data_IF_919960147396
#
_entry.id   IF_919960147396
#
_cell.length_a   1.000
_cell.length_b   1.000
_cell.length_c   1.000
_cell.angle_alpha   90.00
_cell.angle_beta   90.00
_cell.angle_gamma   90.00
#
_symmetry.space_group_name_H-M   'P 1'
#
loop_
_entity.id
_entity.type
_entity.pdbx_description
1 polymer ?
#
# COMPACT_ATOMS: atom_id res chain seq x y z
N UNK A 1 17.66 0.35 -0.50
CA UNK A 1 18.50 0.92 0.20
C UNK A 1 19.96 0.50 0.65
N UNK A 2 21.11 1.30 0.13
CA UNK A 2 22.16 0.83 -0.87
C UNK A 2 23.16 0.78 1.03
N UNK A 3 24.33 0.17 0.86
CA UNK A 3 25.12 0.18 2.44
C UNK A 3 25.44 1.97 2.16
N UNK A 4 25.59 2.37 1.18
CA UNK A 4 26.15 4.23 1.28
C UNK A 4 24.96 5.04 1.86
N UNK A 5 23.69 4.77 1.41
CA UNK A 5 22.41 5.44 2.28
C UNK A 5 21.89 5.17 3.46
N UNK A 6 22.23 3.77 3.78
CA UNK A 6 22.51 3.41 5.11
C UNK A 6 22.96 4.22 6.07
N UNK A 7 24.43 4.25 5.98
CA UNK A 7 25.80 5.26 6.58
C UNK A 7 25.30 6.50 6.69
N UNK A 8 24.66 6.96 5.72
CA UNK A 8 24.78 8.15 4.86
C UNK A 8 23.14 9.23 6.43
N UNK A 9 22.69 7.76 6.44
CA UNK A 9 21.03 7.84 7.50
C UNK A 9 21.38 8.15 9.00
N UNK A 10 22.44 7.18 9.61
CA UNK A 10 22.78 6.95 10.47
C UNK A 10 23.86 8.50 10.79
N UNK A 11 24.48 8.45 9.46
CA UNK A 11 25.15 9.74 10.35
C UNK A 11 24.36 10.99 10.21
N UNK A 12 23.41 11.64 9.03
CA UNK A 12 22.83 12.75 9.23
C UNK A 12 21.62 12.37 10.87
N UNK A 13 21.44 11.31 11.02
CA UNK A 13 20.08 11.43 12.44
C UNK A 13 21.04 11.51 13.72
N UNK A 14 22.54 11.17 13.79
CA UNK A 14 22.87 11.42 14.79
C UNK A 14 23.61 12.32 15.38
N UNK A 15 24.08 13.29 13.74
CA UNK A 15 24.60 14.76 14.16
C UNK A 15 23.89 15.25 14.53
N UNK A 16 21.80 15.49 13.61
CA UNK A 16 20.79 16.09 14.28
C UNK A 16 20.55 15.74 15.47
N UNK A 17 19.94 14.64 16.13
CA UNK A 17 19.80 14.39 17.63
C UNK A 17 20.54 14.83 18.94
N UNK A 18 22.15 14.58 18.19
CA UNK A 18 23.26 15.15 19.09
C UNK A 18 23.01 16.75 19.45
N UNK A 19 23.24 17.37 18.15
CA UNK A 19 22.59 19.25 18.08
C UNK A 19 21.56 19.50 19.06
N UNK A 20 20.32 18.26 18.94
CA UNK A 20 19.29 18.62 19.34
C UNK A 20 19.64 18.88 21.11
N UNK A 21 19.98 17.43 21.60
CA UNK A 21 20.45 17.84 22.56
C UNK A 21 21.23 18.41 23.52
N UNK A 22 22.53 19.02 22.57
CA UNK A 22 23.53 20.16 23.10
C UNK A 22 22.84 21.24 23.66
N UNK A 23 21.57 21.47 22.77
CA UNK A 23 20.94 23.11 22.84
C UNK A 23 19.93 22.37 24.41
N UNK A 24 19.76 21.43 24.59
CA UNK A 24 18.99 20.99 26.44
C UNK A 24 19.94 20.78 27.78
N UNK A 25 19.06 20.74 28.59
CA UNK A 25 19.90 20.46 29.87
C UNK A 25 19.96 19.04 30.02
N UNK A 26 21.66 18.40 30.04
CA UNK A 26 21.31 17.55 30.73
C UNK A 26 20.96 16.57 32.13
N UNK A 27 20.46 15.54 32.34
CA UNK A 27 20.26 15.47 33.80
C UNK A 27 21.41 15.60 34.53
N UNK A 28 21.52 16.73 35.54
CA UNK A 28 22.56 16.80 36.53
C UNK A 28 22.32 15.85 37.67
N UNK A 29 21.47 15.18 37.78
CA UNK A 29 21.53 14.03 38.87
C UNK A 29 22.59 12.83 38.05
N UNK A 30 22.48 12.94 37.13
CA UNK A 30 23.71 11.45 36.52
C UNK A 30 25.21 12.12 36.02
N UNK A 31 26.61 11.54 36.78
CA UNK A 31 28.09 11.38 36.07
C UNK A 31 28.32 11.67 35.03
N UNK A 32 29.07 12.14 34.82
CA UNK A 32 29.53 12.54 33.09
C UNK A 32 29.49 11.07 32.00
N UNK A 33 30.16 10.20 32.66
CA UNK A 33 30.31 8.43 32.14
C UNK A 33 27.89 8.38 32.27
N UNK A 34 27.47 8.59 32.96
CA UNK A 34 25.99 7.86 32.73
C UNK A 34 25.39 8.67 31.64
N UNK A 35 26.19 10.07 31.86
CA UNK A 35 25.26 10.77 30.69
C UNK A 35 25.72 10.73 29.14
N UNK A 36 26.85 9.97 29.28
CA UNK A 36 27.46 9.55 28.16
C UNK A 36 26.40 8.26 27.61
N UNK A 37 26.47 7.70 28.35
CA UNK A 37 25.46 5.98 28.18
C UNK A 37 23.60 6.52 28.38
N UNK A 38 23.37 7.52 28.69
CA UNK A 38 21.80 8.00 28.53
C UNK A 38 21.91 8.70 27.11
N UNK A 39 22.87 9.32 26.56
CA UNK A 39 23.07 9.68 25.61
C UNK A 39 23.08 8.62 24.30
N UNK A 40 23.79 7.81 24.66
CA UNK A 40 23.72 6.81 23.53
C UNK A 40 23.00 5.89 23.17
N UNK A 41 22.24 6.27 24.40
CA UNK A 41 20.69 5.20 24.89
C UNK A 41 19.44 6.09 23.96
N UNK A 42 18.75 7.01 24.00
CA UNK A 42 18.68 7.96 23.30
C UNK A 42 18.94 7.68 21.67
N UNK A 43 19.84 8.11 21.48
CA UNK A 43 20.14 7.76 19.88
C UNK A 43 19.78 6.25 19.64
N UNK A 44 20.08 5.59 20.49
CA UNK A 44 19.65 4.02 19.72
C UNK A 44 18.20 3.90 19.74
N UNK A 45 17.53 4.35 20.62
CA UNK A 45 16.00 4.69 20.90
C UNK A 45 15.31 5.19 19.45
N UNK A 46 16.02 6.66 19.24
CA UNK A 46 15.80 7.66 18.14
C UNK A 46 16.09 7.08 16.74
N UNK A 47 17.32 6.08 16.58
CA UNK A 47 17.27 5.65 15.47
C UNK A 47 16.34 4.06 14.95
N UNK A 48 15.34 3.31 15.85
CA UNK A 48 15.21 2.61 15.80
C UNK A 48 13.52 2.94 15.27
N UNK A 49 13.37 4.46 15.84
CA UNK A 49 12.03 5.12 15.64
C UNK A 49 12.04 5.84 13.90
N UNK A 50 13.28 6.32 13.52
CA UNK A 50 13.38 7.06 12.42
C UNK A 50 13.72 6.07 11.16
N UNK A 51 12.12 6.78 9.91
CA UNK A 51 11.78 6.21 9.43
C UNK A 51 13.09 5.88 8.16
N UNK A 52 13.33 4.87 7.28
CA UNK A 52 14.42 4.05 6.34
C UNK A 52 14.41 5.31 5.67
N UNK A 53 13.50 5.85 4.66
CA UNK A 53 13.91 7.26 3.42
C UNK A 53 12.99 8.15 4.17
N UNK A 54 13.58 8.98 3.42
CA UNK A 54 12.70 10.59 3.64
C UNK A 54 12.89 11.36 5.03
N UNK A 55 14.01 10.75 5.21
CA UNK A 55 14.50 10.92 7.14
C UNK A 55 15.15 12.68 6.95
N UNK A 56 15.69 13.43 6.04
CA UNK A 56 15.73 15.01 5.95
C UNK A 56 14.41 15.39 6.02
N UNK A 57 13.34 15.28 5.27
CA UNK A 57 12.09 15.98 5.41
C UNK A 57 11.43 15.69 6.79
N UNK A 58 11.50 14.49 7.26
CA UNK A 58 10.94 14.54 8.14
C UNK A 58 11.94 14.65 10.12
N UNK A 59 12.70 14.84 9.99
CA UNK A 59 13.45 15.86 10.89
C UNK A 59 12.92 16.85 11.71
N UNK A 60 12.68 17.89 10.59
CA UNK A 60 11.84 18.95 11.08
C UNK A 60 10.61 18.85 12.26
N UNK A 61 9.62 17.83 11.34
CA UNK A 61 8.60 17.85 12.27
C UNK A 61 8.85 16.97 13.26
N UNK A 62 9.96 16.24 13.33
CA UNK A 62 10.19 15.52 14.48
C UNK A 62 10.59 15.98 15.57
N UNK A 63 11.65 17.25 15.67
CA UNK A 63 11.93 18.18 16.14
C UNK A 63 10.90 19.11 16.81
N UNK A 64 10.24 19.91 15.79
CA UNK A 64 9.30 20.94 16.13
C UNK A 64 8.09 19.99 17.16
N UNK A 65 7.86 18.40 16.99
CA UNK A 65 6.92 18.01 17.86
C UNK A 65 7.43 17.55 19.11
N UNK A 66 8.75 17.51 18.65
CA UNK A 66 9.68 17.44 20.71
C UNK A 66 9.35 18.11 21.15
N UNK A 67 9.60 19.14 20.58
CA UNK A 67 9.77 20.42 21.15
C UNK A 67 8.10 21.21 21.80
N UNK A 68 7.08 20.89 21.10
CA UNK A 68 6.06 21.35 21.35
C UNK A 68 5.62 20.33 22.42
N UNK A 69 6.03 19.33 22.68
CA UNK A 69 5.89 18.19 23.45
C UNK A 69 6.45 18.37 24.74
N UNK A 70 7.80 19.14 24.71
CA UNK A 70 8.52 19.12 25.97
C UNK A 70 8.28 20.58 26.69
N UNK A 71 7.47 19.82 28.54
CA UNK A 71 7.45 20.63 29.48
C UNK A 71 8.58 21.18 30.00
N UNK A 72 9.86 20.84 29.47
CA UNK A 72 11.31 21.54 30.16
C UNK A 72 11.96 21.69 29.06
N UNK A 73 13.38 22.03 29.61
CA UNK A 73 14.45 22.16 28.81
C UNK A 73 15.58 21.24 29.27
N UNK A 74 14.75 19.99 29.88
CA UNK A 74 15.82 18.90 29.76
C UNK A 74 16.00 17.72 28.75
N UNK A 75 16.73 17.13 28.93
CA UNK A 75 16.71 16.01 27.62
C UNK A 75 15.79 15.28 27.87
N UNK A 76 15.13 14.76 26.73
CA UNK A 76 14.12 14.24 26.57
C UNK A 76 13.98 12.51 26.99
N UNK A 77 13.40 12.21 27.77
CA UNK A 77 13.20 10.78 28.12
C UNK A 77 12.88 9.96 26.76
N UNK A 78 13.25 8.55 26.71
CA UNK A 78 12.82 7.37 25.17
C UNK A 78 11.95 7.44 25.38
N UNK A 79 10.30 7.74 25.88
CA UNK A 79 9.55 7.49 25.95
C UNK A 79 9.03 8.59 24.87
N UNK A 80 9.22 10.26 25.44
CA UNK A 80 8.72 11.23 24.84
C UNK A 80 9.21 11.14 23.34
N UNK A 81 10.83 10.58 22.90
CA UNK A 81 11.17 10.66 21.78
C UNK A 81 10.21 9.38 20.91
N UNK A 82 9.80 7.87 21.50
CA UNK A 82 9.07 7.46 21.22
C UNK A 82 7.50 8.13 20.70
N UNK A 83 6.98 8.84 21.63
CA UNK A 83 5.96 9.28 21.36
C UNK A 83 6.16 10.08 20.27
N UNK A 84 6.98 11.14 20.27
CA UNK A 84 7.06 12.24 18.82
C UNK A 84 6.99 11.41 17.87
N UNK A 85 7.89 10.38 17.84
CA UNK A 85 8.28 9.86 16.56
C UNK A 85 6.53 8.80 15.91
N UNK A 86 5.90 8.16 16.86
CA UNK A 86 5.12 7.45 16.82
C UNK A 86 3.72 9.01 15.82
N UNK A 87 3.66 10.13 16.57
CA UNK A 87 2.87 11.31 16.64
C UNK A 87 3.01 11.80 14.80
N UNK A 88 4.33 11.78 14.45
CA UNK A 88 4.81 12.48 13.12
C UNK A 88 4.30 11.09 11.86
N UNK A 89 4.86 9.91 12.75
CA UNK A 89 4.52 8.89 12.17
C UNK A 89 3.35 8.41 11.87
N UNK A 90 2.05 9.23 11.36
CA UNK A 90 0.56 8.86 11.52
C UNK A 90 0.20 7.39 11.66
N UNK A 91 -0.89 6.93 11.59
CA UNK A 91 -1.37 5.48 11.78
C UNK A 91 -0.56 4.96 10.46
N UNK A 92 0.41 4.33 11.22
CA UNK A 92 1.22 3.54 9.42
C UNK A 92 0.30 4.19 8.38
N UNK A 93 0.73 5.22 7.48
CA UNK A 93 0.50 5.09 6.46
C UNK A 93 0.94 4.10 5.36
N UNK A 94 0.61 2.85 5.40
CA UNK A 94 0.50 1.52 4.76
C UNK A 94 0.53 2.62 3.25
N UNK A 95 1.80 2.44 2.53
CA UNK A 95 2.42 3.58 1.53
C UNK A 95 0.89 3.51 0.72
N UNK A 96 0.52 4.72 0.40
CA UNK A 96 -0.33 4.98 -0.66
C UNK A 96 0.67 4.47 -1.68
N UNK A 97 1.11 4.09 -2.69
CA UNK A 97 1.59 3.81 -3.37
C UNK A 97 1.17 4.59 -4.64
N UNK A 98 2.29 6.01 -4.56
CA UNK A 98 1.96 6.86 -5.51
C UNK A 98 0.79 6.11 -6.64
N UNK A 99 -0.48 6.40 -7.34
CA UNK A 99 -1.40 5.91 -7.99
C UNK A 99 -0.73 5.24 -9.29
N UNK A 100 -0.43 4.09 -9.14
CA UNK A 100 -0.14 2.83 -10.35
C UNK A 100 -1.56 2.75 -10.18
N UNK A 101 -2.03 2.95 -11.18
CA UNK A 101 -3.36 2.88 -11.82
C UNK A 101 -3.65 1.31 -11.32
N UNK A 102 -4.29 0.58 -10.52
CA UNK A 102 -4.21 -0.65 -10.44
C UNK A 102 -4.81 -1.14 -11.36
N UNK A 103 -4.40 -2.05 -12.33
CA UNK A 103 -4.88 -2.56 -13.25
C UNK A 103 -4.76 -4.54 -12.93
N UNK A 104 -5.65 -4.78 -12.40
CA UNK A 104 -6.12 -6.13 -12.05
C UNK A 104 -4.87 -7.15 -13.56
N UNK A 105 -5.11 -7.11 -14.50
CA UNK A 105 -4.67 -7.39 -15.69
C UNK A 105 -3.11 -7.26 -15.68
N UNK A 106 -2.73 -6.43 -15.92
CA UNK A 106 -1.36 -5.86 -15.41
C UNK A 106 -0.68 -6.88 -14.44
N UNK A 107 -1.30 -6.78 -13.14
CA UNK A 107 -0.49 -7.89 -12.38
C UNK A 107 -0.72 -9.19 -12.31
N UNK A 108 -1.81 -10.39 -13.11
CA UNK A 108 -2.26 -11.20 -13.81
C UNK A 108 -0.97 -11.59 -15.03
N UNK A 109 -0.87 -10.91 -15.86
CA UNK A 109 -0.18 -10.94 -16.94
C UNK A 109 1.94 -10.72 -16.69
N UNK A 110 2.13 -10.20 -15.46
CA UNK A 110 3.28 -10.13 -15.01
C UNK A 110 3.47 -11.50 -13.88
N UNK A 111 1.98 -12.54 -13.50
CA UNK A 111 2.52 -13.28 -12.85
C UNK A 111 2.29 -14.28 -14.03
N UNK A 112 1.46 -14.43 -14.60
CA UNK A 112 1.33 -15.40 -16.05
C UNK A 112 2.95 -15.40 -16.39
N UNK A 113 4.29 -14.16 -16.51
CA UNK A 113 5.26 -14.30 -17.10
C UNK A 113 6.29 -15.14 -15.93
N UNK A 114 5.67 -14.96 -15.14
CA UNK A 114 6.52 -15.32 -13.54
C UNK A 114 6.41 -16.91 -13.81
N UNK A 115 5.40 -17.62 -14.08
CA UNK A 115 5.15 -19.14 -14.21
C UNK A 115 4.38 -19.17 -13.15
N UNK A 116 3.84 -17.82 -12.33
CA UNK A 116 2.69 -18.23 -10.89
C UNK A 116 1.72 -18.74 -11.39
N UNK A 117 0.95 -18.91 -10.39
CA UNK A 117 -0.47 -19.37 -10.56
C UNK A 117 -1.30 -18.28 -10.68
N UNK A 118 -2.47 -18.23 -11.67
CA UNK A 118 -3.45 -16.80 -11.54
C UNK A 118 -4.98 -18.09 -11.58
N UNK A 119 -6.19 -17.10 -11.08
CA UNK A 119 -7.20 -17.72 -10.63
C UNK A 119 -7.81 -18.00 -12.14
N UNK A 120 -8.93 -18.69 -11.96
CA UNK A 120 -9.82 -19.44 -13.08
C UNK A 120 -10.37 -18.47 -13.90
N UNK A 121 -11.14 -17.57 -12.85
CA UNK A 121 -11.19 -15.77 -14.08
C UNK A 121 -10.13 -14.94 -15.07
N UNK A 122 -8.94 -15.62 -14.95
CA UNK A 122 -8.12 -15.13 -15.85
C UNK A 122 -7.51 -15.89 -16.50
N UNK A 123 -8.09 -16.86 -16.34
CA UNK A 123 -7.79 -18.14 -17.71
C UNK A 123 -9.16 -18.64 -18.53
N UNK A 124 -10.52 -18.13 -17.80
CA UNK A 124 -11.49 -18.41 -18.54
C UNK A 124 -12.76 -17.58 -18.07
N UNK A 125 -13.43 -16.90 -19.12
CA UNK A 125 -14.15 -16.19 -19.22
C UNK A 125 -13.61 -14.62 -19.32
N UNK A 126 -14.60 -13.57 -18.91
CA UNK A 126 -14.18 -12.43 -19.76
C UNK A 126 -12.95 -11.66 -19.61
N UNK A 127 -12.47 -11.36 -18.23
CA UNK A 127 -11.04 -11.08 -17.94
C UNK A 127 -9.67 -12.19 -18.93
N UNK A 128 -9.96 -13.28 -19.06
CA UNK A 128 -9.08 -14.11 -19.87
C UNK A 128 -9.23 -13.53 -21.40
N UNK A 129 -10.46 -13.36 -22.11
CA UNK A 129 -10.90 -12.49 -23.02
C UNK A 129 -9.67 -10.86 -23.14
N UNK A 130 -10.18 -10.31 -22.42
CA UNK A 130 -9.26 -9.06 -22.12
C UNK A 130 -7.75 -9.02 -21.82
N UNK A 131 -7.26 -9.86 -21.18
CA UNK A 131 -5.93 -10.61 -21.14
C UNK A 131 -5.40 -10.81 -22.23
N UNK A 132 -5.90 -11.54 -23.26
CA UNK A 132 -5.21 -11.51 -24.75
C UNK A 132 -5.34 -10.13 -25.67
N UNK A 133 -6.70 -9.90 -25.69
CA UNK A 133 -7.09 -8.76 -26.63
C UNK A 133 -6.48 -8.02 -26.24
N UNK A 134 -6.06 -7.23 -24.98
CA UNK A 134 -5.37 -5.99 -24.53
C UNK A 134 -3.60 -6.82 -24.90
N UNK A 135 -3.30 -7.72 -25.33
CA UNK A 135 -2.12 -7.53 -25.77
C UNK A 135 -0.74 -8.35 -24.62
N UNK A 136 -1.66 -8.24 -23.48
CA UNK A 136 -0.49 -8.73 -21.85
C UNK A 136 0.12 -9.85 -22.29
N UNK A 137 -0.81 -10.65 -22.33
CA UNK A 137 -0.78 -12.38 -22.66
C UNK A 137 -0.79 -12.63 -23.67
N UNK A 138 -0.15 -13.52 -24.27
CA UNK A 138 -0.46 -14.28 -25.65
C UNK A 138 -1.09 -15.57 -25.44
N UNK A 139 -1.87 -15.56 -26.58
CA UNK A 139 -3.20 -17.46 -26.56
C UNK A 139 -2.04 -18.38 -26.45
N UNK A 140 -1.15 -18.25 -27.03
CA UNK A 140 -0.03 -19.41 -26.45
C UNK A 140 0.25 -19.65 -25.07
N UNK A 141 0.60 -18.40 -24.34
CA UNK A 141 1.07 -18.85 -22.95
C UNK A 141 -0.33 -19.15 -21.95
N UNK A 142 -1.96 -18.66 -22.80
CA UNK A 142 -3.07 -18.72 -22.47
C UNK A 142 -3.47 -19.94 -22.39
N UNK A 143 -2.94 -20.96 -23.37
CA UNK A 143 -3.12 -22.51 -23.57
C UNK A 143 -2.34 -23.29 -22.91
N UNK A 144 -1.07 -23.13 -22.43
CA UNK A 144 -0.08 -23.76 -21.71
C UNK A 144 -0.61 -23.41 -20.12
N UNK A 145 -1.26 -22.21 -19.52
CA UNK A 145 -1.91 -22.14 -18.53
C UNK A 145 -3.25 -22.72 -17.74
N UNK A 146 -3.97 -22.94 -19.06
CA UNK A 146 -4.93 -23.77 -19.07
C UNK A 146 -5.19 -25.09 -19.27
N UNK A 147 -3.93 -25.92 -20.14
CA UNK A 147 -3.71 -27.20 -19.70
C UNK A 147 -3.10 -27.23 -18.87
N UNK A 148 -2.45 -26.92 -17.64
CA UNK A 148 -1.60 -27.07 -16.58
C UNK A 148 -3.01 -26.86 -15.66
N UNK A 149 -4.13 -26.21 -15.38
CA UNK A 149 -5.37 -25.87 -15.06
C UNK A 149 -6.17 -27.21 -14.83
N UNK A 150 -6.32 -27.78 -16.04
CA UNK A 150 -7.07 -29.15 -16.30
C UNK A 150 -6.16 -30.27 -15.27
N UNK A 151 -5.00 -30.46 -15.79
CA UNK A 151 -4.06 -31.39 -14.67
C UNK A 151 -4.18 -31.02 -13.31
N UNK A 152 -4.65 -30.18 -12.81
CA UNK A 152 -4.66 -29.79 -11.46
C UNK A 152 -6.26 -29.92 -11.23
N UNK A 153 -7.29 -29.77 -12.02
CA UNK A 153 -8.63 -30.19 -11.64
C UNK A 153 -8.41 -31.97 -11.83
N UNK A 154 -7.72 -32.37 -12.42
CA UNK A 154 -8.20 -33.92 -12.34
C UNK A 154 -7.23 -34.58 -10.94
N UNK A 155 -6.49 -33.96 -10.86
CA UNK A 155 -5.75 -34.51 -9.54
C UNK A 155 -6.62 -33.90 -8.30
N UNK A 156 -6.99 -32.85 -8.44
CA UNK A 156 -8.14 -32.51 -7.26
C UNK A 156 -9.15 -33.17 -7.02
N UNK A 157 -10.10 -33.33 -8.21
CA UNK A 157 -11.64 -33.84 -8.11
C UNK A 157 -11.05 -35.01 -8.76
N UNK A 158 -12.72 -36.00 -8.40
CA UNK A 158 -12.62 -37.43 -9.34
C UNK A 158 -12.72 -36.71 -10.82
N UNK A 159 -12.39 -37.50 -11.76
CA UNK A 159 -12.48 -37.47 -13.30
C UNK A 159 -13.71 -36.88 -13.70
N UNK A 160 -14.84 -37.05 -13.22
CA UNK A 160 -16.03 -37.37 -13.81
C UNK A 160 -16.30 -35.54 -13.24
N UNK A 161 -16.13 -35.63 -12.20
CA UNK A 161 -16.28 -34.03 -11.79
C UNK A 161 -15.57 -32.91 -12.49
N UNK A 162 -14.46 -33.23 -12.64
CA UNK A 162 -13.23 -32.35 -13.28
C UNK A 162 -13.80 -32.46 -14.80
N UNK A 163 -13.86 -32.98 -15.48
CA UNK A 163 -14.17 -32.87 -16.82
C UNK A 163 -15.59 -32.54 -16.72
N UNK A 164 -16.65 -32.18 -15.98
CA UNK A 164 -17.88 -31.53 -15.84
C UNK A 164 -17.39 -30.00 -15.56
N UNK A 165 -16.19 -29.48 -15.03
CA UNK A 165 -16.02 -28.21 -14.15
C UNK A 165 -15.30 -27.83 -15.65
N UNK A 166 -14.63 -28.72 -16.28
CA UNK A 166 -13.58 -27.86 -17.59
C UNK A 166 -14.81 -27.67 -18.68
N UNK A 167 -15.86 -28.44 -18.81
CA UNK A 167 -17.23 -27.96 -19.57
C UNK A 167 -17.78 -26.83 -18.67
N UNK A 168 -17.72 -26.34 -17.67
CA UNK A 168 -18.73 -25.22 -17.09
C UNK A 168 -17.69 -24.17 -17.60
N UNK A 169 -16.23 -24.19 -17.68
CA UNK A 169 -15.46 -23.22 -17.83
C UNK A 169 -15.23 -22.44 -19.14
N UNK A 170 -15.27 -23.72 -19.72
CA UNK A 170 -15.16 -23.32 -21.57
C UNK A 170 -16.67 -22.85 -22.50
N UNK A 171 -17.64 -23.37 -21.50
CA UNK A 171 -18.92 -22.95 -21.51
C UNK A 171 -19.19 -21.07 -21.26
N UNK A 172 -18.38 -20.85 -20.08
CA UNK A 172 -18.51 -19.92 -19.82
C UNK A 172 -17.35 -18.66 -20.24
N UNK A 173 -16.25 -19.31 -21.10
CA UNK A 173 -15.35 -18.60 -21.95
C UNK A 173 -15.98 -17.66 -23.76
N UNK A 174 -16.63 -19.00 -24.10
CA UNK A 174 -17.09 -18.97 -24.90
C UNK A 174 -18.33 -17.71 -25.12
N UNK A 175 -19.12 -17.99 -23.76
CA UNK A 175 -19.99 -16.81 -23.74
C UNK A 175 -19.55 -15.34 -23.71
N UNK A 176 -18.41 -15.43 -22.72
CA UNK A 176 -17.47 -14.25 -22.88
C UNK A 176 -16.68 -13.74 -24.47
N UNK A 177 -16.57 -14.82 -24.81
CA UNK A 177 -15.70 -14.21 -26.55
C UNK A 177 -17.25 -13.41 -27.23
N UNK A 178 -18.66 -14.25 -27.31
CA UNK A 178 -19.58 -13.96 -28.06
C UNK A 178 -19.90 -12.66 -27.84
N UNK A 179 -20.02 -12.33 -26.18
CA UNK A 179 -20.28 -11.33 -25.53
C UNK A 179 -19.17 -10.04 -25.51
N UNK A 180 -17.70 -10.19 -26.33
CA UNK A 180 -16.72 -9.02 -26.70
C UNK A 180 -17.04 -9.22 -28.32
N UNK A 181 -17.69 -9.83 -28.82
CA UNK A 181 -17.72 -9.93 -30.22
C UNK A 181 -18.91 -8.62 -30.38
N UNK A 182 -20.08 -8.55 -29.32
CA UNK A 182 -21.04 -8.00 -29.70
C UNK A 182 -20.77 -6.18 -29.86
N UNK A 183 -21.38 -5.30 -30.83
CA UNK A 183 -20.97 -4.65 -31.01
C UNK A 183 -22.15 -3.41 -29.36
N UNK A 184 -21.23 -2.53 -28.54
CA UNK A 184 -21.85 -2.30 -27.40
C UNK A 184 -22.88 -1.01 -27.93
N UNK A 185 -24.33 -1.23 -28.21
CA UNK A 185 -25.24 -0.37 -28.41
C UNK A 185 -25.21 0.57 -27.12
N UNK A 186 -24.82 1.98 -27.64
CA UNK A 186 -24.57 3.33 -26.59
C UNK A 186 -26.01 3.24 -25.62
N UNK A 187 -25.65 2.63 -24.62
CA UNK A 187 -26.64 2.95 -23.33
C UNK A 187 -27.51 4.07 -23.21
N UNK A 188 -28.44 4.15 -23.39
CA UNK A 188 -29.01 5.40 -23.27
C UNK A 188 -29.52 6.14 -21.74
N UNK A 189 -28.38 7.07 -21.47
CA UNK A 189 -28.64 7.16 -19.86
C UNK A 189 -29.74 7.83 -19.51
N UNK A 190 -30.97 7.28 -18.34
CA UNK A 190 -31.90 7.80 -17.99
C UNK A 190 -31.84 9.26 -17.70
N UNK A 191 -32.45 10.61 -18.19
CA UNK A 191 -32.57 11.89 -17.72
C UNK A 191 -32.65 12.25 -16.77
N UNK A 192 -31.88 12.75 -16.33
CA UNK A 192 -32.22 13.22 -14.44
C UNK A 192 -33.33 13.75 -14.43
N UNK A 193 -34.66 13.78 -13.43
CA UNK A 193 -35.55 14.19 -12.79
C UNK A 193 -35.08 15.34 -11.79
N UNK A 194 -35.51 16.44 -12.42
CA UNK A 194 -35.67 18.02 -11.52
C UNK A 194 -36.24 17.40 -10.22
N UNK A 195 -35.15 17.56 -9.13
CA UNK A 195 -35.49 17.85 -7.43
C UNK A 195 -36.51 19.28 -7.49
N UNK A 196 -37.62 18.46 -6.83
CA UNK A 196 -38.47 19.70 -6.47
C UNK A 196 -38.19 19.88 -4.94
N UNK A 197 -37.45 21.08 -4.24
CA UNK A 197 -37.18 21.35 -3.46
C UNK A 197 -38.94 22.37 -3.08
N UNK A 198 -39.32 21.45 -1.84
CA UNK A 198 -40.26 22.34 -1.62
C UNK A 198 -40.11 23.65 -0.60
N UNK A 199 -40.52 24.84 -0.83
CA UNK A 199 -40.09 26.21 -0.65
C UNK A 199 -40.75 26.65 1.00
N UNK A 200 -39.93 26.19 1.75
CA UNK A 200 -40.31 26.44 3.49
C UNK A 200 -40.29 28.25 3.46
N UNK A 201 -42.22 28.14 3.19
CA UNK A 201 -42.66 30.10 3.61
C UNK A 201 -42.10 30.13 4.69
N UNK A 202 -41.23 31.47 5.42
CA UNK A 202 -41.29 31.37 6.67
C UNK A 202 -42.54 33.15 6.94
N UNK A 203 -43.85 32.58 7.28
CA UNK A 203 -44.11 33.51 8.11
C UNK A 203 -44.28 34.02 9.47
N UNK A 204 -44.03 35.29 9.10
CA UNK A 204 -43.43 35.76 10.25
C UNK A 204 -44.84 37.41 11.27
N UNK A 205 -45.20 37.38 11.93
CA UNK A 205 -45.40 38.83 12.37
C UNK A 205 -47.09 38.21 11.82
N UNK A 206 -48.34 38.61 13.24
CA UNK A 206 -47.92 39.76 13.97
C UNK A 206 -49.30 38.94 15.41
#
# INVERSE_FOLDING_TARGET
MTMFDRKRRETFLTDKITGYLDRKAPPRSLGAQAQANEMASLVRCFMRFAPKDGYEDWWPNFEDRLDEDAKTRAWPTAGEIKAAAMAITGPSSRRIAEGNEFDPLDVNAKRMHAGERVSDGYLYGRLSVELVASGKVSEAQMRRYRAAFIFWLKDTYDEPIALAKVAEFEARHAAAEAAAHEPLEPRALPKPQPKIVPRHEWDGAA
#
